data_IF_957055399263
#
_entry.id   IF_957055399263
#
_cell.length_a   1.000
_cell.length_b   1.000
_cell.length_c   1.000
_cell.angle_alpha   90.00
_cell.angle_beta   90.00
_cell.angle_gamma   90.00
#
_symmetry.space_group_name_H-M   'P 1'
#
loop_
_entity.id
_entity.type
_entity.pdbx_description
1 polymer ?
#
# COMPACT_ATOMS: atom_id res chain seq x y z
N UNK A 1 7.60 3.80 -12.09
CA UNK A 1 8.31 4.48 -13.19
C UNK A 1 9.50 4.98 -12.76
N UNK A 2 9.58 6.14 -13.73
CA UNK A 2 10.34 6.95 -13.61
C UNK A 2 10.99 7.84 -11.82
N UNK A 3 9.80 7.93 -11.69
CA UNK A 3 9.57 8.40 -10.42
C UNK A 3 10.37 7.67 -9.10
N UNK A 4 10.35 6.36 -9.31
CA UNK A 4 10.92 5.58 -8.58
C UNK A 4 12.78 5.27 -8.84
N UNK A 5 12.92 6.22 -9.93
CA UNK A 5 14.25 5.98 -9.91
C UNK A 5 14.94 7.10 -10.08
N UNK A 6 14.13 8.50 -9.53
CA UNK A 6 14.92 9.53 -9.17
C UNK A 6 16.07 9.85 -8.17
N UNK A 7 17.27 10.77 -8.99
CA UNK A 7 17.83 11.15 -7.70
C UNK A 7 17.68 11.65 -6.75
N UNK A 8 16.75 12.35 -6.42
CA UNK A 8 16.15 12.89 -5.48
C UNK A 8 15.68 11.77 -4.31
N UNK A 9 14.99 11.00 -4.98
CA UNK A 9 14.63 9.91 -4.09
C UNK A 9 15.18 9.29 -3.48
N UNK A 10 16.68 8.69 -4.49
CA UNK A 10 17.62 8.62 -4.13
C UNK A 10 18.56 8.65 -2.83
N UNK A 11 18.93 10.06 -2.97
CA UNK A 11 19.03 10.99 -1.98
C UNK A 11 18.85 10.83 -0.62
N UNK A 12 17.47 10.90 -0.81
CA UNK A 12 16.03 10.49 0.44
C UNK A 12 16.62 9.57 1.35
N UNK A 13 16.37 8.34 0.51
CA UNK A 13 16.44 7.24 1.18
C UNK A 13 17.97 6.90 1.47
N UNK A 14 18.75 7.08 1.15
CA UNK A 14 20.13 6.99 1.84
C UNK A 14 20.53 7.69 2.61
N UNK A 15 19.97 8.76 3.03
CA UNK A 15 19.82 9.72 3.98
C UNK A 15 19.14 9.12 5.22
N UNK A 16 18.21 8.07 5.06
CA UNK A 16 17.63 7.71 6.35
C UNK A 16 17.42 6.36 6.34
N UNK A 17 18.48 5.85 5.50
CA UNK A 17 19.02 4.13 5.57
C UNK A 17 18.30 3.25 4.89
N UNK A 18 17.35 3.72 4.41
CA UNK A 18 16.43 2.73 3.40
C UNK A 18 16.92 2.76 2.09
N UNK A 19 17.46 1.43 1.97
CA UNK A 19 17.82 0.24 0.80
C UNK A 19 16.53 0.43 0.18
N UNK A 20 16.45 1.07 -1.37
CA UNK A 20 15.54 0.73 -2.37
C UNK A 20 15.87 -0.48 -2.92
N UNK A 21 15.36 -1.16 -3.32
CA UNK A 21 15.16 -2.43 -3.97
C UNK A 21 13.54 -2.53 -4.95
N UNK A 22 14.47 -2.86 -6.11
CA UNK A 22 13.86 -3.02 -7.27
C UNK A 22 13.40 -4.28 -8.00
N UNK A 23 11.89 -4.01 -8.65
CA UNK A 23 11.42 -5.64 -9.00
C UNK A 23 11.98 -5.68 -10.56
N UNK A 24 12.89 -7.33 -10.77
CA UNK A 24 13.32 -7.62 -11.97
C UNK A 24 12.63 -7.56 -12.94
N UNK A 25 13.40 -7.20 -14.34
CA UNK A 25 12.59 -7.00 -15.87
C UNK A 25 11.95 -8.78 -15.79
N UNK A 26 10.62 -9.21 -16.32
CA UNK A 26 9.88 -10.60 -16.35
C UNK A 26 9.44 -11.27 -14.78
N UNK A 27 10.15 -10.44 -13.77
CA UNK A 27 9.69 -11.06 -12.59
C UNK A 27 8.12 -10.32 -11.79
N UNK A 28 7.01 -10.60 -12.34
CA UNK A 28 5.86 -9.69 -12.36
C UNK A 28 5.46 -10.62 -10.80
N UNK A 29 5.99 -11.51 -10.48
CA UNK A 29 5.66 -12.26 -8.86
C UNK A 29 6.40 -10.86 -8.06
N UNK A 30 7.60 -10.69 -8.23
CA UNK A 30 7.94 -9.81 -7.08
C UNK A 30 6.46 -8.61 -6.33
N UNK A 31 6.24 -8.25 -7.30
CA UNK A 31 5.17 -7.42 -7.32
C UNK A 31 3.77 -7.84 -6.54
N UNK A 32 3.59 -9.24 -6.40
CA UNK A 32 2.03 -9.86 -5.97
C UNK A 32 1.72 -9.15 -4.90
N UNK A 33 1.99 -9.01 -3.94
CA UNK A 33 1.36 -8.63 -2.54
C UNK A 33 1.14 -7.04 -2.71
N UNK A 34 1.37 -5.88 -3.15
CA UNK A 34 1.03 -4.68 -3.45
C UNK A 34 0.16 -4.98 -4.87
N UNK A 35 0.21 -5.61 -5.89
CA UNK A 35 -1.30 -5.80 -6.72
C UNK A 35 -2.25 -6.18 -6.63
N UNK A 36 -2.14 -7.49 -5.38
CA UNK A 36 -3.07 -8.01 -4.33
C UNK A 36 -3.96 -6.65 -3.70
N UNK A 37 -3.40 -5.59 -2.97
CA UNK A 37 -3.26 -4.82 -2.22
C UNK A 37 -4.02 -3.43 -3.56
N UNK A 38 -3.65 -3.03 -4.09
CA UNK A 38 -4.12 -2.27 -5.59
C UNK A 38 -5.50 -2.79 -5.54
N UNK A 39 -5.82 -4.50 -5.98
CA UNK A 39 -6.89 -4.27 -6.58
C UNK A 39 -7.95 -4.39 -5.39
N UNK A 40 -7.97 -4.83 -4.18
CA UNK A 40 -8.69 -4.23 -3.06
C UNK A 40 -9.08 -2.90 -2.96
N UNK A 41 -7.82 -2.27 -2.84
CA UNK A 41 -8.19 -0.69 -2.97
C UNK A 41 -9.33 -0.28 -4.35
N UNK A 42 -9.07 -0.83 -5.28
CA UNK A 42 -10.05 -0.30 -6.50
C UNK A 42 -10.94 -0.77 -6.36
N UNK A 43 -10.96 -2.03 -5.84
CA UNK A 43 -12.87 -2.90 -5.65
C UNK A 43 -13.41 -2.49 -4.71
N UNK A 44 -13.11 -1.92 -3.06
CA UNK A 44 -13.48 -1.63 -1.96
C UNK A 44 -13.42 -0.44 -1.53
N UNK A 45 -12.90 0.94 -2.63
CA UNK A 45 -13.16 1.76 -2.35
C UNK A 45 -13.03 2.54 -3.46
N UNK A 46 -12.21 3.19 -4.30
CA UNK A 46 -12.09 3.87 -5.23
C UNK A 46 -13.42 3.60 -6.89
N UNK A 47 -13.64 1.84 -6.88
CA UNK A 47 -14.37 1.95 -7.90
C UNK A 47 -16.05 2.13 -6.76
N UNK A 48 -16.14 2.47 -5.21
CA UNK A 48 -17.57 2.68 -4.65
C UNK A 48 -17.96 3.71 -4.56
N UNK A 49 -17.16 5.02 -5.43
CA UNK A 49 -17.28 6.81 -4.90
C UNK A 49 -16.88 7.16 -6.32
N UNK A 50 -17.42 8.71 -6.92
CA UNK A 50 -17.60 8.95 -7.26
C UNK A 50 -16.92 10.61 -6.56
N UNK A 51 -15.70 11.05 -6.69
CA UNK A 51 -15.42 12.20 -5.59
C UNK A 51 -15.65 13.65 -6.05
N UNK A 52 -15.70 14.84 -5.77
CA UNK A 52 -16.12 16.12 -6.46
C UNK A 52 -14.95 16.40 -6.00
N UNK A 53 -14.37 16.14 -4.99
CA UNK A 53 -12.57 16.72 -4.82
C UNK A 53 -11.90 15.99 -4.18
N UNK A 54 -10.20 16.87 -4.29
CA UNK A 54 -9.34 15.58 -3.56
C UNK A 54 -9.31 15.77 -1.99
N UNK A 55 -9.76 16.69 -1.45
CA UNK A 55 -10.46 16.94 0.03
C UNK A 55 -11.14 15.67 -0.13
N UNK A 56 -12.02 15.62 -0.51
CA UNK A 56 -13.04 14.56 0.19
C UNK A 56 -12.18 12.97 -0.27
N UNK A 57 -11.97 12.92 -1.42
CA UNK A 57 -11.12 11.38 -1.64
C UNK A 57 -9.91 11.11 -0.66
N UNK A 58 -9.29 12.27 0.27
CA UNK A 58 -8.26 11.99 0.91
C UNK A 58 -8.91 11.87 2.15
N UNK A 59 -10.23 12.31 2.72
CA UNK A 59 -10.92 11.85 3.75
C UNK A 59 -11.59 10.65 4.03
N UNK A 60 -12.00 10.21 2.73
CA UNK A 60 -12.77 8.60 2.34
C UNK A 60 -11.50 7.83 2.35
N UNK A 61 -9.73 8.26 1.73
CA UNK A 61 -8.97 7.09 1.32
C UNK A 61 -8.39 6.34 3.32
N UNK A 62 -8.57 7.89 3.92
CA UNK A 62 -7.71 7.83 5.21
C UNK A 62 -9.24 6.51 6.24
N UNK A 63 -10.20 7.31 6.17
CA UNK A 63 -11.15 6.74 6.71
C UNK A 63 -10.92 4.97 6.22
N UNK A 64 -11.20 4.52 5.28
CA UNK A 64 -10.76 3.42 4.60
C UNK A 64 -9.71 2.37 4.93
N UNK A 65 -8.75 2.88 5.16
CA UNK A 65 -7.44 2.72 5.45
C UNK A 65 -7.58 2.56 6.86
N UNK A 66 -7.71 3.25 7.78
CA UNK A 66 -8.09 2.88 8.88
C UNK A 66 -8.88 1.63 9.22
N UNK A 67 -10.02 1.68 8.52
CA UNK A 67 -11.03 0.28 8.67
C UNK A 67 -10.08 -1.01 8.15
N UNK A 68 -9.00 -0.78 7.18
CA UNK A 68 -8.28 -1.96 6.45
C UNK A 68 -7.32 -2.47 7.25
N UNK A 69 -6.89 -1.35 7.94
CA UNK A 69 -5.92 -2.04 8.95
C UNK A 69 -6.04 -2.67 10.02
N UNK A 70 -7.18 -1.93 10.53
CA UNK A 70 -7.20 -2.30 12.00
C UNK A 70 -8.34 -3.30 12.23
N UNK A 71 -9.32 -3.04 11.01
CA UNK A 71 -10.48 -3.94 11.10
C UNK A 71 -10.90 -4.74 10.38
N UNK A 72 -10.27 -4.93 9.31
CA UNK A 72 -10.69 -5.90 8.36
C UNK A 72 -9.85 -7.17 8.62
N UNK A 73 -10.19 -8.27 8.78
CA UNK A 73 -9.84 -9.96 8.62
C UNK A 73 -8.90 -10.03 7.39
N UNK A 74 -7.85 -10.53 7.42
CA UNK A 74 -7.05 -10.92 6.58
C UNK A 74 -6.70 -12.40 6.11
N UNK A 75 -7.59 -13.24 5.63
CA UNK A 75 -7.56 -14.66 5.48
C UNK A 75 -6.11 -15.09 5.22
N UNK A 76 -5.25 -14.11 4.08
CA UNK A 76 -3.96 -15.17 3.97
C UNK A 76 -2.82 -14.66 5.55
N UNK A 77 -3.01 -14.06 6.27
CA UNK A 77 -2.31 -13.93 7.30
C UNK A 77 -3.64 -14.54 8.73
N UNK A 78 -3.93 -15.60 8.52
CA UNK A 78 -4.71 -16.16 9.60
C UNK A 78 -6.26 -15.66 10.55
N UNK A 79 -6.55 -14.64 9.75
CA UNK A 79 -7.53 -14.09 9.56
C UNK A 79 -7.61 -12.40 11.05
N UNK A 80 -6.02 -12.41 11.04
CA UNK A 80 -5.86 -11.23 11.70
C UNK A 80 -6.10 -9.80 10.79
N UNK A 81 -5.83 -9.25 11.44
CA UNK A 81 -6.25 -7.25 10.91
C UNK A 81 -4.79 -7.14 10.64
N UNK A 82 -3.97 -6.39 9.34
CA UNK A 82 -2.56 -5.46 9.12
C UNK A 82 -1.79 -5.43 10.05
N UNK A 83 -2.54 -4.26 11.32
CA UNK A 83 -2.31 -4.15 12.37
C UNK A 83 -1.94 -4.93 13.25
N UNK A 84 -2.68 -6.01 13.55
CA UNK A 84 -2.39 -6.96 14.26
C UNK A 84 -0.91 -7.76 14.26
N UNK A 85 -1.06 -8.07 12.88
CA UNK A 85 0.44 -8.63 12.11
C UNK A 85 1.29 -7.90 12.04
N UNK A 86 1.60 -7.06 12.28
CA UNK A 86 2.40 -5.59 12.12
C UNK A 86 3.23 -5.96 13.48
N UNK A 87 2.30 -5.60 14.50
CA UNK A 87 2.69 -5.55 16.09
C UNK A 87 3.10 -7.04 16.37
N UNK A 88 3.04 -8.23 15.65
CA UNK A 88 3.69 -9.47 16.15
C UNK A 88 4.91 -9.74 15.16
N UNK A 89 5.23 -8.97 14.17
CA UNK A 89 6.29 -8.70 13.53
C UNK A 89 7.63 -8.12 14.12
N UNK A 90 6.86 -7.30 15.03
CA UNK A 90 8.26 -6.74 15.73
C UNK A 90 8.62 -7.25 16.88
#
# INVERSE_FOLDING_TARGET
GPEYISGKLMEWAEKRNVRLEYIQPGKPQQNAYIERYNRTVRGEWLGQYIFETIEEAQDQATEWLWTYNNERPNMGIGGMTPAMKLKTAA
#
